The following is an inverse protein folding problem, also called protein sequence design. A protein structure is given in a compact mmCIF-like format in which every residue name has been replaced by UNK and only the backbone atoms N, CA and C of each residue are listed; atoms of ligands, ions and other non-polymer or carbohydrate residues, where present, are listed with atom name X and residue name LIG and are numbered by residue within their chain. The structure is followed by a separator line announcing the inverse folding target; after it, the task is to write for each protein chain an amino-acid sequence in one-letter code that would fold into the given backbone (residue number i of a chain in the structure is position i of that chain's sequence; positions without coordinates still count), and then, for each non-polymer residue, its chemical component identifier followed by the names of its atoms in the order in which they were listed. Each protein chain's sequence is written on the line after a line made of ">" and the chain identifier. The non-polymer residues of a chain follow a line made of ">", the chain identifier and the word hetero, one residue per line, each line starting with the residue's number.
data_IF_705746080736
#
_entry.id   IF_705746080736
#
_cell.length_a   1.000
_cell.length_b   1.000
_cell.length_c   1.000
_cell.angle_alpha   90.00
_cell.angle_beta   90.00
_cell.angle_gamma   90.00
#
_symmetry.space_group_name_H-M   'P 1'
#
loop_
_entity.id
_entity.type
_entity.pdbx_description
1 polymer ?
#
# COMPACT_ATOMS: atom_id res chain seq x y z
N UNK A 1 34.23 49.67 -6.14
CA UNK A 1 33.82 48.69 -4.90
C UNK A 1 33.11 48.11 -5.85
N UNK A 2 33.44 46.48 -5.69
CA UNK A 2 32.09 45.52 -6.08
C UNK A 2 31.38 45.35 -5.55
N UNK A 3 30.51 45.33 -5.62
CA UNK A 3 29.37 45.29 -4.52
C UNK A 3 29.34 43.52 -4.62
N UNK A 4 29.13 42.73 -3.32
CA UNK A 4 28.48 41.16 -3.53
C UNK A 4 27.50 41.33 -3.51
N UNK A 5 26.69 40.84 -4.36
CA UNK A 5 25.68 40.26 -4.11
C UNK A 5 25.57 38.76 -3.53
N UNK A 6 24.83 38.57 -2.58
CA UNK A 6 24.67 37.84 -1.35
C UNK A 6 23.30 37.23 -1.81
N UNK A 7 23.32 36.11 -3.11
CA UNK A 7 22.17 34.63 -3.34
C UNK A 7 21.66 34.83 -2.35
N UNK A 8 20.49 34.70 -1.42
CA UNK A 8 20.05 34.11 -0.14
C UNK A 8 19.17 32.78 -1.39
N UNK A 9 19.53 31.63 -1.40
CA UNK A 9 19.27 30.41 -1.96
C UNK A 9 17.85 30.31 -0.77
N UNK A 10 16.94 30.97 -0.68
CA UNK A 10 15.75 30.40 -0.58
C UNK A 10 15.03 29.03 -0.40
N UNK A 11 15.53 28.16 0.27
CA UNK A 11 15.53 26.88 0.26
C UNK A 11 13.55 26.30 0.97
N UNK A 12 12.92 26.17 -0.56
CA UNK A 12 11.78 26.00 -0.19
C UNK A 12 11.39 24.73 0.42
N UNK A 13 11.07 24.75 1.91
CA UNK A 13 10.64 23.59 2.55
C UNK A 13 9.05 23.02 1.68
N UNK A 14 10.02 22.00 1.07
CA UNK A 14 8.51 21.66 0.50
C UNK A 14 8.21 20.65 1.45
N UNK A 15 6.32 20.45 2.24
CA UNK A 15 5.99 19.91 3.07
C UNK A 15 5.37 18.63 2.27
N UNK A 16 6.23 17.26 2.17
CA UNK A 16 5.37 16.65 1.80
C UNK A 16 5.04 15.80 3.33
N UNK A 17 3.73 15.03 3.41
CA UNK A 17 3.10 14.58 4.51
C UNK A 17 3.82 13.03 4.19
N UNK A 18 4.30 12.64 4.82
CA UNK A 18 4.56 11.00 5.30
C UNK A 18 3.80 9.95 4.83
N UNK A 19 3.56 9.39 3.46
CA UNK A 19 2.49 8.33 3.56
C UNK A 19 2.21 7.71 5.30
N UNK A 20 0.84 6.84 4.92
CA UNK A 20 0.69 5.98 5.74
C UNK A 20 0.79 4.68 5.39
N UNK A 21 1.43 4.00 6.38
CA UNK A 21 1.98 2.85 5.80
C UNK A 21 0.99 1.45 6.62
N UNK A 22 1.01 0.58 5.40
CA UNK A 22 0.12 -0.72 5.70
C UNK A 22 1.20 -2.32 5.40
N UNK A 23 1.38 -2.73 6.16
CA UNK A 23 1.82 -3.85 6.16
C UNK A 23 0.56 -5.22 5.95
N UNK A 24 1.13 -5.93 5.13
CA UNK A 24 0.38 -6.74 4.19
C UNK A 24 1.09 -8.46 4.62
N UNK A 25 0.90 -9.47 5.05
CA UNK A 25 1.28 -10.59 5.67
C UNK A 25 -0.01 -11.26 4.71
N UNK A 26 0.74 -12.36 3.48
CA UNK A 26 0.23 -13.50 3.06
C UNK A 26 0.51 -14.90 3.26
N UNK A 27 0.06 -15.63 3.84
CA UNK A 27 0.12 -17.02 4.29
C UNK A 27 -1.43 -17.73 3.63
N UNK A 28 -0.98 -19.06 3.38
CA UNK A 28 -1.52 -20.14 3.32
C UNK A 28 -2.75 -20.33 4.05
N UNK A 29 -4.33 -19.82 3.91
CA UNK A 29 -4.87 -19.29 3.22
C UNK A 29 -5.63 -17.91 3.65
N UNK A 30 -4.60 -17.07 4.27
CA UNK A 30 -5.30 -15.33 4.53
C UNK A 30 -4.49 -14.71 4.54
N UNK A 31 -5.08 -13.63 4.78
CA UNK A 31 -4.19 -12.27 4.35
C UNK A 31 -3.82 -11.35 5.97
N UNK A 32 -2.82 -11.21 6.68
CA UNK A 32 -3.07 -10.60 8.33
C UNK A 32 -2.19 -8.77 7.88
N UNK A 33 -3.58 -7.94 7.95
CA UNK A 33 -3.19 -6.42 7.95
C UNK A 33 -2.46 -5.82 9.31
N UNK A 34 -1.61 -5.44 9.07
CA UNK A 34 -0.72 -4.57 10.41
C UNK A 34 -1.53 -3.65 10.99
N UNK A 35 -2.65 -3.23 10.59
CA UNK A 35 -3.56 -2.21 10.91
C UNK A 35 -4.93 -2.31 10.64
N UNK A 36 -5.97 -2.45 10.90
CA UNK A 36 -7.33 -2.31 10.23
C UNK A 36 -7.76 -1.05 9.64
N UNK A 37 -6.71 -0.37 10.02
CA UNK A 37 -7.42 1.02 8.82
C UNK A 37 -6.02 2.06 9.03
N UNK A 38 -6.32 2.96 8.26
CA UNK A 38 -5.40 3.59 7.58
C UNK A 38 -5.58 5.18 7.50
N UNK A 39 -5.02 6.13 7.31
CA UNK A 39 -5.58 7.59 7.06
C UNK A 39 -5.27 7.95 5.24
N UNK A 40 -6.43 8.31 4.81
CA UNK A 40 -6.69 8.98 3.26
C UNK A 40 -5.50 9.14 3.08
N UNK A 41 -5.22 9.72 1.56
CA UNK A 41 -3.81 9.71 0.90
C UNK A 41 -2.98 8.78 0.59
N UNK A 42 -1.68 9.09 0.53
CA UNK A 42 -0.45 8.27 -0.03
C UNK A 42 -0.48 7.56 1.19
N UNK A 43 -0.63 6.05 0.86
CA UNK A 43 -0.50 5.01 1.57
C UNK A 43 0.48 3.89 0.81
N UNK A 44 1.79 3.97 1.33
CA UNK A 44 2.42 2.63 0.94
C UNK A 44 1.98 1.35 1.94
N UNK A 45 2.11 0.22 0.77
CA UNK A 45 1.82 -0.83 1.01
C UNK A 45 2.82 -1.87 0.82
N UNK A 46 3.19 -2.70 1.80
CA UNK A 46 4.20 -3.62 1.76
C UNK A 46 3.36 -4.72 2.07
N UNK A 47 3.69 -6.13 0.61
CA UNK A 47 3.37 -7.28 0.50
C UNK A 47 4.10 -7.88 0.92
N UNK A 48 4.32 -8.50 2.16
CA UNK A 48 5.32 -10.04 2.68
C UNK A 48 4.29 -11.26 2.41
N UNK A 49 5.58 -11.73 1.67
CA UNK A 49 4.81 -13.40 1.32
C UNK A 49 5.77 -14.13 2.31
N UNK A 50 4.72 -14.55 3.65
CA UNK A 50 5.44 -15.46 4.73
C UNK A 50 4.72 -16.71 4.82
N UNK A 51 4.27 -17.43 4.00
CA UNK A 51 4.02 -18.74 2.54
C UNK A 51 4.74 -19.40 1.79
N UNK A 52 4.45 -20.36 1.93
CA UNK A 52 5.05 -21.78 0.78
C UNK A 52 4.33 -21.11 -0.87
N UNK A 53 3.52 -20.39 -1.09
CA UNK A 53 3.11 -20.18 -2.61
C UNK A 53 3.21 -18.84 -2.89
N UNK A 54 3.35 -18.70 -4.28
CA UNK A 54 3.64 -17.35 -4.70
C UNK A 54 2.16 -16.72 -4.38
N UNK A 55 2.42 -15.74 -3.73
CA UNK A 55 1.50 -14.76 -3.68
C UNK A 55 1.35 -12.99 -4.13
N UNK A 56 0.46 -12.77 -4.68
CA UNK A 56 0.03 -11.16 -5.05
C UNK A 56 -0.89 -10.59 -4.39
N UNK A 57 -1.10 -9.63 -4.17
CA UNK A 57 -2.09 -8.68 -3.67
C UNK A 57 -2.62 -7.28 -4.58
N UNK A 58 -4.58 -7.53 -4.31
CA UNK A 58 -5.38 -6.50 -5.13
C UNK A 58 -5.52 -5.81 -4.43
N UNK A 59 -6.20 -4.53 -4.78
CA UNK A 59 -6.85 -3.90 -3.63
C UNK A 59 -7.97 -2.99 -4.68
N UNK A 60 -9.07 -2.89 -4.21
CA UNK A 60 -10.25 -2.36 -4.99
C UNK A 60 -11.14 -1.49 -3.66
N UNK A 61 -11.61 -0.39 -4.26
CA UNK A 61 -12.73 0.23 -3.17
C UNK A 61 -14.18 -0.45 -3.58
N UNK A 62 -14.45 -0.39 -1.99
CA UNK A 62 -15.98 -1.27 -2.11
C UNK A 62 -17.13 -0.25 -3.04
N UNK A 63 -17.22 -0.70 -3.85
CA UNK A 63 -18.32 0.53 -4.83
C UNK A 63 -17.70 1.24 -6.13
N UNK A 64 -15.91 0.88 -5.87
CA UNK A 64 -15.38 1.77 -7.00
C UNK A 64 -14.47 0.74 -8.12
N UNK A 65 -14.47 1.08 -8.93
CA UNK A 65 -13.71 0.25 -10.63
C UNK A 65 -12.32 -0.04 -10.15
N UNK A 66 -11.68 1.24 -9.93
CA UNK A 66 -10.04 1.07 -9.80
C UNK A 66 -9.47 -0.22 -8.97
N UNK A 67 -8.98 -0.76 -9.55
CA UNK A 67 -7.86 -2.00 -8.66
C UNK A 67 -6.41 -1.72 -8.87
N UNK A 68 -5.81 -1.87 -7.68
CA UNK A 68 -4.35 -1.17 -7.35
C UNK A 68 -4.00 -2.94 -7.34
N UNK A 69 -2.43 -2.80 -7.31
CA UNK A 69 -1.76 -3.99 -7.40
C UNK A 69 -0.33 -4.27 -6.63
N UNK A 70 -0.08 -5.38 -6.12
CA UNK A 70 1.15 -5.66 -5.75
C UNK A 70 1.28 -6.98 -6.92
N UNK A 71 2.40 -7.05 -7.39
CA UNK A 71 2.66 -8.21 -8.33
C UNK A 71 2.93 -9.48 -7.68
N UNK A 72 2.95 -10.08 -8.32
CA UNK A 72 3.41 -11.85 -7.55
C UNK A 72 4.61 -11.75 -6.95
N UNK A 73 4.47 -12.38 -5.58
CA UNK A 73 6.05 -12.31 -4.71
C UNK A 73 6.04 -13.74 -4.30
N UNK A 74 7.20 -13.94 -4.28
CA UNK A 74 7.82 -15.48 -4.43
C UNK A 74 7.86 -15.55 -2.52
N UNK A 75 7.99 -16.79 -2.29
CA UNK A 75 7.45 -16.79 -0.60
C UNK A 75 8.93 -16.17 -0.35
N UNK A 76 8.91 -15.47 0.91
CA UNK A 76 10.28 -15.00 1.62
C UNK A 76 10.55 -13.41 1.07
N UNK A 77 9.89 -13.34 0.02
CA UNK A 77 10.05 -12.00 -0.42
C UNK A 77 8.67 -10.89 -0.26
N UNK A 78 9.17 -9.59 -0.14
CA UNK A 78 8.79 -8.39 -0.19
C UNK A 78 8.42 -7.26 -1.26
N UNK A 79 7.35 -7.09 -1.81
CA UNK A 79 7.00 -5.59 -2.51
C UNK A 79 6.24 -4.75 -1.89
N UNK A 80 6.54 -3.34 -2.51
CA UNK A 80 5.73 -2.05 -2.20
C UNK A 80 6.18 -1.52 -2.71
N UNK A 81 4.16 -0.95 -3.02
CA UNK A 81 3.56 -0.20 -3.81
C UNK A 81 3.30 1.21 -3.00
N UNK A 82 3.15 2.27 -3.54
CA UNK A 82 2.47 3.50 -3.07
C UNK A 82 1.61 3.75 -4.07
N UNK A 83 0.10 4.21 -3.08
CA UNK A 83 -1.07 4.47 -3.76
C UNK A 83 -1.63 6.07 -2.99
N UNK A 84 -2.45 6.37 -3.53
CA UNK A 84 -3.30 7.45 -3.24
C UNK A 84 -5.27 6.79 -2.92
N UNK A 85 -5.10 6.79 -1.63
CA UNK A 85 -6.68 5.94 -1.44
C UNK A 85 -7.52 7.53 -0.92
N UNK A 86 -8.39 7.06 -1.59
CA UNK A 86 -9.72 7.82 -1.06
C UNK A 86 -10.38 7.29 0.25
N UNK A 87 -11.12 8.22 1.04
CA UNK A 87 -11.97 6.98 1.80
C UNK A 87 -12.81 6.47 1.89
N UNK A 88 -13.02 5.61 3.02
CA UNK A 88 -14.01 4.47 1.80
C UNK A 88 -13.36 2.82 2.64
N UNK A 89 -13.74 2.20 2.35
CA UNK A 89 -13.69 0.42 2.62
C UNK A 89 -13.08 -0.13 1.71
N UNK A 90 -11.82 -0.73 1.47
CA UNK A 90 -11.04 -1.97 0.54
C UNK A 90 -11.15 -3.06 0.34
N UNK A 91 -11.75 -3.52 -0.41
CA UNK A 91 -11.51 -5.15 -0.70
C UNK A 91 -10.05 -5.64 -0.70
N UNK A 92 -9.53 -6.28 0.04
CA UNK A 92 -8.20 -6.73 -0.35
C UNK A 92 -8.17 -8.38 -0.60
N UNK A 93 -7.60 -8.80 -1.81
CA UNK A 93 -7.60 -10.13 -1.81
C UNK A 93 -5.95 -10.83 -2.96
N UNK A 94 -5.73 -11.93 -2.43
CA UNK A 94 -4.94 -12.95 -3.32
C UNK A 94 -5.54 -13.12 -4.41
N UNK A 95 -4.79 -13.08 -5.89
CA UNK A 95 -5.53 -13.15 -6.75
C UNK A 95 -5.01 -14.46 -7.90
N UNK A 96 -4.05 -15.27 -6.84
CA UNK A 96 -2.95 -16.21 -7.20
C UNK A 96 -4.12 -17.51 -7.58
N UNK A 97 -4.25 -18.18 -8.37
CA UNK A 97 -5.15 -19.62 -8.75
C UNK A 97 -6.67 -19.13 -7.78
N UNK A 98 -6.67 -20.50 -7.22
CA UNK A 98 -8.31 -19.98 -6.08
C UNK A 98 -8.08 -19.50 -4.99
N UNK A 99 -6.55 -18.98 -4.65
CA UNK A 99 -6.56 -18.19 -2.96
C UNK A 99 -7.50 -17.89 -2.40
N UNK A 100 -8.10 -16.89 -3.20
CA UNK A 100 -9.14 -15.57 -2.72
C UNK A 100 -10.13 -16.67 -2.42
N UNK A 101 -10.76 -17.67 -2.94
CA UNK A 101 -11.68 -18.92 -2.44
C UNK A 101 -11.33 -19.33 -1.06
N UNK A 102 -10.05 -19.46 -1.46
CA UNK A 102 -9.94 -20.61 0.17
C UNK A 102 -9.73 -19.29 1.17
N UNK A 103 -9.91 -18.19 1.33
CA UNK A 103 -10.14 -17.65 2.74
C UNK A 103 -8.93 -16.38 2.21
N UNK A 104 -7.75 -16.10 1.26
CA UNK A 104 -6.93 -15.20 1.03
C UNK A 104 -7.79 -13.46 0.62
N UNK A 105 -8.49 -12.71 1.61
CA UNK A 105 -8.67 -11.71 1.68
C UNK A 105 -9.27 -11.17 2.44
N UNK A 106 -9.16 -9.44 3.06
CA UNK A 106 -9.25 -8.74 4.13
C UNK A 106 -10.08 -7.63 3.74
N UNK A 107 -10.15 -6.45 4.55
CA UNK A 107 -11.13 -5.22 4.39
C UNK A 107 -10.66 -4.63 5.56
N UNK A 108 -9.76 -3.36 4.11
CA UNK A 108 -8.90 -2.48 4.81
C UNK A 108 -10.12 -0.95 5.11
N UNK A 109 -10.07 -0.20 5.93
CA UNK A 109 -10.91 0.87 6.14
C UNK A 109 -10.00 1.83 6.25
N UNK A 110 -10.26 3.06 5.44
CA UNK A 110 -9.11 4.52 4.89
C UNK A 110 -10.74 5.18 5.38
N UNK A 111 -9.67 5.85 6.34
CA UNK A 111 -10.45 7.30 6.78
C UNK A 111 -9.77 8.51 6.49
N UNK A 112 -10.26 9.86 6.87
CA UNK A 112 -10.24 11.06 6.97
C UNK A 112 -9.07 11.55 7.66
#
# INVERSE_FOLDING_TARGET
>A
MKALAVALLATALSWHPTPARLGVSAQEFHLVLSRPAVKSGRVEIELQNDGEDVHDLRLRRIGGSRTYRVPNTKPGGRRTIEVALLPGRYRLWCSVADHRQLGMQAVLRVKR
#
